data_IF_098913451636
#
_entry.id   IF_098913451636
#
_cell.length_a   1.000
_cell.length_b   1.000
_cell.length_c   1.000
_cell.angle_alpha   90.00
_cell.angle_beta   90.00
_cell.angle_gamma   90.00
#
_symmetry.space_group_name_H-M   'P 1'
#
loop_
_entity.id
_entity.type
_entity.pdbx_description
1 polymer ?
#
# COMPACT_ATOMS: atom_id res chain seq x y z
N UNK A 1 11.73 -12.77 39.12
CA UNK A 1 12.66 -11.99 37.31
C UNK A 1 11.46 -11.22 37.17
N UNK A 2 11.94 -10.49 36.60
CA UNK A 2 10.93 -8.95 36.05
C UNK A 2 10.72 -9.42 34.83
N UNK A 3 9.62 -9.92 34.52
CA UNK A 3 9.66 -9.72 32.75
C UNK A 3 9.68 -8.39 32.19
N UNK A 4 10.64 -8.16 31.26
CA UNK A 4 10.96 -6.96 30.82
C UNK A 4 9.91 -7.09 29.47
N UNK A 5 9.11 -6.45 29.88
CA UNK A 5 7.43 -6.59 29.02
C UNK A 5 7.64 -4.95 27.81
N UNK A 6 7.97 -5.27 26.48
CA UNK A 6 8.21 -4.05 25.72
C UNK A 6 6.96 -3.75 24.85
N UNK A 7 6.61 -2.28 25.20
CA UNK A 7 4.94 -2.03 25.03
C UNK A 7 5.79 -0.39 24.07
N UNK A 8 4.80 -0.65 23.24
CA UNK A 8 4.77 0.45 21.92
C UNK A 8 4.05 1.85 22.50
N UNK A 9 4.78 3.14 22.67
CA UNK A 9 3.75 4.13 23.45
C UNK A 9 3.95 5.09 22.10
N UNK A 10 2.76 5.66 21.48
CA UNK A 10 2.17 6.72 20.25
C UNK A 10 1.66 7.61 21.30
N UNK A 11 2.54 8.79 21.27
CA UNK A 11 2.00 10.22 21.82
C UNK A 11 1.61 11.19 20.84
N UNK A 12 0.68 11.53 21.16
CA UNK A 12 0.09 13.08 19.98
C UNK A 12 0.10 13.78 21.02
N UNK A 13 1.07 14.63 20.81
CA UNK A 13 0.52 15.99 21.29
C UNK A 13 -0.06 17.37 20.26
N UNK A 14 -1.10 17.53 21.37
CA UNK A 14 -2.54 18.62 20.55
C UNK A 14 -1.97 19.65 20.61
N UNK A 15 -1.43 20.12 20.02
CA UNK A 15 -1.41 21.22 19.57
C UNK A 15 -2.42 22.15 18.19
N UNK A 16 -3.58 21.44 18.28
CA UNK A 16 -4.74 21.52 17.85
C UNK A 16 -5.91 20.12 18.28
N UNK A 17 -6.97 20.84 17.65
CA UNK A 17 -8.21 19.77 18.19
C UNK A 17 -7.73 18.31 16.82
N UNK A 18 -7.79 17.32 17.56
CA UNK A 18 -7.37 15.88 16.55
C UNK A 18 -8.58 15.58 16.23
N UNK A 19 -8.50 15.65 14.93
CA UNK A 19 -10.21 15.13 13.93
C UNK A 19 -9.99 13.39 14.56
N UNK A 20 -11.06 13.21 14.74
CA UNK A 20 -11.51 11.41 14.88
C UNK A 20 -10.92 10.58 13.52
N UNK A 21 -11.40 10.94 13.00
CA UNK A 21 -10.91 10.14 11.47
C UNK A 21 -9.45 10.34 11.01
N UNK A 22 -8.87 11.62 11.71
CA UNK A 22 -7.29 11.58 11.41
C UNK A 22 -6.48 10.23 13.07
N UNK A 23 -7.00 10.69 13.65
CA UNK A 23 -6.75 9.81 15.05
C UNK A 23 -6.76 7.93 14.76
N UNK A 24 -7.74 7.61 14.19
CA UNK A 24 -8.48 6.41 14.07
C UNK A 24 -7.77 5.59 12.37
N UNK A 25 -7.71 6.33 11.66
CA UNK A 25 -6.59 6.33 10.42
C UNK A 25 -5.22 5.89 11.06
N UNK A 26 -4.76 6.70 12.07
CA UNK A 26 -2.79 6.60 12.22
C UNK A 26 -3.04 5.45 12.92
N UNK A 27 -3.80 5.24 13.99
CA UNK A 27 -4.09 4.29 14.85
C UNK A 27 -3.99 2.84 14.24
N UNK A 28 -4.87 2.34 12.83
CA UNK A 28 -5.35 1.61 12.01
C UNK A 28 -4.30 1.37 11.48
N UNK A 29 -3.23 2.58 10.75
CA UNK A 29 -2.14 1.91 9.92
C UNK A 29 -1.00 1.41 10.55
N UNK A 30 -1.06 1.90 11.91
CA UNK A 30 0.20 1.11 12.75
C UNK A 30 -0.30 -0.72 13.40
N UNK A 31 -1.88 -0.78 13.19
CA UNK A 31 -2.28 -2.26 13.71
C UNK A 31 -2.23 -2.83 12.57
N UNK A 32 -2.46 -2.56 11.19
CA UNK A 32 -2.27 -3.20 10.00
C UNK A 32 -1.03 -3.03 9.09
N UNK A 33 0.20 -2.16 9.87
CA UNK A 33 1.81 -2.76 9.34
C UNK A 33 1.96 -3.71 10.44
N UNK A 34 1.67 -3.72 11.74
CA UNK A 34 2.33 -4.70 13.06
C UNK A 34 1.87 -6.13 11.98
N UNK A 35 1.06 -6.07 11.65
CA UNK A 35 0.10 -7.70 11.48
C UNK A 35 1.02 -7.83 9.69
N UNK A 36 1.24 -6.97 9.05
CA UNK A 36 1.57 -7.40 7.81
C UNK A 36 3.30 -7.76 8.20
N UNK A 37 4.04 -6.76 8.55
CA UNK A 37 5.35 -7.49 9.67
C UNK A 37 5.63 -8.42 10.27
N UNK A 38 4.44 -9.10 10.68
CA UNK A 38 4.46 -10.10 11.99
C UNK A 38 4.63 -11.65 11.10
N UNK A 39 3.91 -11.59 9.69
CA UNK A 39 3.96 -12.64 8.84
C UNK A 39 2.43 -13.26 9.37
N UNK A 40 1.65 -13.08 10.30
CA UNK A 40 0.87 -13.85 11.03
C UNK A 40 -0.59 -13.05 10.71
N UNK A 41 -1.65 -13.13 9.84
CA UNK A 41 -2.86 -12.47 9.81
C UNK A 41 -3.72 -12.86 11.21
N UNK A 42 -3.32 -13.29 12.29
CA UNK A 42 -3.99 -13.63 13.65
C UNK A 42 -2.98 -12.49 14.18
N UNK A 43 -1.90 -11.71 14.24
CA UNK A 43 -1.48 -10.54 15.11
C UNK A 43 -2.30 -9.44 15.31
N UNK A 44 -2.08 -9.02 16.42
CA UNK A 44 -3.22 -7.95 16.57
C UNK A 44 -2.82 -7.09 17.61
N UNK A 45 -2.38 -5.49 17.48
CA UNK A 45 -1.83 -4.90 18.80
C UNK A 45 -2.97 -4.11 19.05
N UNK A 46 -3.36 -3.67 20.57
CA UNK A 46 -4.50 -3.48 21.30
C UNK A 46 -3.83 -2.12 21.89
N UNK A 47 -5.26 -1.17 22.32
CA UNK A 47 -4.34 0.00 22.67
C UNK A 47 -5.26 -0.72 24.52
N UNK A 48 -4.22 -0.38 25.10
CA UNK A 48 -3.95 -0.93 26.41
C UNK A 48 -4.88 0.34 27.51
N UNK A 49 -4.56 1.68 26.87
CA UNK A 49 -4.84 3.11 27.89
C UNK A 49 -4.79 4.18 26.85
N UNK A 50 -5.78 5.14 26.85
CA UNK A 50 -5.88 6.28 26.39
C UNK A 50 -5.97 7.56 27.57
N UNK A 51 -4.98 8.44 27.72
CA UNK A 51 -4.39 9.32 28.80
C UNK A 51 -5.25 10.97 28.08
N UNK A 52 -5.48 12.22 29.42
CA UNK A 52 -5.69 13.34 29.18
C UNK A 52 -4.81 14.25 29.30
N UNK A 53 -4.23 14.97 28.37
CA UNK A 53 -2.93 16.45 27.86
C UNK A 53 -2.70 15.75 26.33
N UNK A 54 -2.47 14.13 25.99
CA UNK A 54 -2.00 13.87 24.97
C UNK A 54 -2.89 12.82 24.72
N UNK A 55 -3.19 12.37 23.37
CA UNK A 55 -3.38 10.86 22.60
C UNK A 55 -1.86 10.20 23.25
N UNK A 56 -2.03 9.50 24.25
CA UNK A 56 -0.84 8.65 24.75
C UNK A 56 -1.38 7.13 24.51
N UNK A 57 -1.61 6.45 23.95
CA UNK A 57 -1.73 5.34 23.01
C UNK A 57 -0.48 3.66 23.66
N UNK A 58 -1.14 3.74 24.09
CA UNK A 58 0.27 1.92 24.97
C UNK A 58 -0.20 0.83 24.21
N UNK A 59 0.51 0.70 23.12
CA UNK A 59 0.06 -0.73 22.26
C UNK A 59 0.98 -2.06 22.77
N UNK A 60 0.03 -3.04 22.81
CA UNK A 60 0.56 -4.26 23.37
C UNK A 60 0.45 -5.50 22.33
N UNK A 61 1.38 -6.16 21.90
CA UNK A 61 0.88 -7.57 21.07
C UNK A 61 0.11 -8.67 21.61
N UNK A 62 -0.70 -9.40 21.16
CA UNK A 62 -1.15 -10.79 21.80
C UNK A 62 -1.78 -11.53 20.64
N UNK A 63 -2.14 -12.90 20.63
CA UNK A 63 -2.58 -13.52 19.68
C UNK A 63 -3.82 -14.09 20.14
N UNK A 64 -4.60 -14.31 19.22
CA UNK A 64 -6.18 -14.39 19.51
C UNK A 64 -6.20 -15.37 20.50
N UNK A 65 -5.90 -16.54 20.88
CA UNK A 65 -6.40 -17.19 21.64
C UNK A 65 -5.64 -17.41 22.84
N UNK A 66 -5.10 -16.00 23.05
CA UNK A 66 -5.22 -15.37 24.71
C UNK A 66 -6.37 -15.04 24.84
N UNK A 67 -7.07 -14.71 24.12
CA UNK A 67 -8.63 -13.67 24.55
C UNK A 67 -9.47 -14.66 24.72
N UNK A 68 -9.79 -15.91 24.23
CA UNK A 68 -10.58 -16.55 24.74
C UNK A 68 -10.93 -17.41 25.69
N UNK A 69 -9.93 -17.58 26.75
CA UNK A 69 -10.29 -18.02 27.89
C UNK A 69 -10.58 -17.79 29.40
N UNK A 70 -11.16 -16.43 29.06
CA UNK A 70 -10.79 -15.75 30.34
C UNK A 70 -9.68 -15.07 31.51
N UNK A 71 -8.72 -15.62 30.72
CA UNK A 71 -7.34 -15.44 31.34
C UNK A 71 -7.17 -14.11 31.90
N UNK A 72 -6.23 -14.01 32.66
CA UNK A 72 -5.35 -12.60 32.74
C UNK A 72 -4.31 -12.26 31.36
N UNK A 73 -4.64 -11.01 31.45
CA UNK A 73 -3.51 -10.03 30.31
C UNK A 73 -2.36 -11.24 30.36
N UNK A 74 -1.95 -11.69 29.87
CA UNK A 74 -0.98 -12.14 29.71
C UNK A 74 -0.12 -12.17 27.90
N UNK A 75 0.91 -10.73 28.21
CA UNK A 75 1.33 -10.86 27.15
C UNK A 75 2.30 -11.92 26.46
N UNK A 76 1.66 -12.52 25.25
CA UNK A 76 2.39 -13.80 24.78
C UNK A 76 3.43 -13.01 23.31
N UNK A 77 5.04 -13.37 24.27
CA UNK A 77 5.90 -13.23 23.44
C UNK A 77 6.20 -11.99 22.56
N UNK A 78 6.95 -11.04 23.33
CA UNK A 78 7.99 -10.37 23.62
C UNK A 78 9.13 -9.94 22.67
N UNK A 79 8.93 -10.98 21.83
CA UNK A 79 10.24 -10.72 20.51
C UNK A 79 9.82 -10.05 19.12
N UNK A 80 8.60 -9.75 18.75
CA UNK A 80 8.10 -8.99 17.85
C UNK A 80 8.06 -7.94 17.88
N UNK A 81 7.89 -7.20 18.56
CA UNK A 81 7.44 -5.47 18.98
C UNK A 81 9.07 -4.56 18.79
N UNK A 82 9.50 -4.80 19.43
CA UNK A 82 10.67 -4.20 19.19
C UNK A 82 11.21 -4.29 18.08
N UNK A 83 11.38 -5.62 17.20
CA UNK A 83 12.01 -5.20 15.40
C UNK A 83 10.96 -4.74 15.19
N UNK A 84 9.89 -4.60 15.10
CA UNK A 84 8.48 -4.29 14.50
C UNK A 84 9.05 -2.17 14.56
N UNK A 85 9.06 -2.12 16.06
CA UNK A 85 9.08 -0.31 16.18
C UNK A 85 10.59 -0.25 15.48
N UNK A 86 11.37 -1.03 15.37
CA UNK A 86 13.14 -1.10 14.25
C UNK A 86 12.16 -0.43 12.43
N UNK A 87 11.53 -1.49 12.28
CA UNK A 87 11.37 -1.57 10.92
C UNK A 87 10.27 0.06 10.71
N UNK A 88 9.71 0.32 11.79
CA UNK A 88 8.37 0.99 11.66
C UNK A 88 8.98 2.65 11.54
N UNK A 89 9.95 2.61 12.67
CA UNK A 89 10.87 4.05 12.94
C UNK A 89 12.09 4.15 11.22
N UNK A 90 12.16 2.84 10.93
CA UNK A 90 13.15 3.24 10.35
C UNK A 90 12.41 3.44 8.82
N UNK A 91 11.28 2.97 8.39
CA UNK A 91 10.21 3.43 7.37
C UNK A 91 10.00 5.02 7.49
N UNK A 92 10.20 5.58 8.55
CA UNK A 92 9.11 6.68 8.54
C UNK A 92 10.17 7.31 8.72
N UNK A 93 11.48 7.32 9.22
CA UNK A 93 12.77 7.95 8.72
C UNK A 93 13.21 8.21 7.61
N UNK A 94 13.15 7.09 6.76
CA UNK A 94 13.54 6.38 5.03
C UNK A 94 12.62 7.58 4.33
N UNK A 95 11.38 7.86 4.60
CA UNK A 95 10.46 8.53 3.93
C UNK A 95 10.58 9.97 3.97
N UNK A 96 10.92 10.30 5.00
CA UNK A 96 11.31 11.87 5.81
C UNK A 96 12.55 12.22 4.82
N UNK A 97 13.54 11.67 4.90
CA UNK A 97 14.79 11.98 4.44
C UNK A 97 15.04 11.11 2.62
N UNK A 98 13.52 10.63 2.25
CA UNK A 98 13.71 10.29 0.73
C UNK A 98 14.16 11.37 -0.03
N UNK A 99 15.10 11.00 -0.97
CA UNK A 99 15.82 12.16 -1.86
C UNK A 99 17.05 12.52 -1.93
N UNK A 100 17.12 12.46 0.19
CA UNK A 100 18.54 13.04 0.59
C UNK A 100 19.34 12.35 1.09
N UNK A 101 19.36 10.51 0.37
CA UNK A 101 20.40 9.87 0.74
C UNK A 101 20.52 8.64 0.19
N UNK A 102 21.02 8.02 0.04
CA UNK A 102 21.50 6.38 -0.79
C UNK A 102 20.67 5.14 0.50
N UNK A 103 20.89 5.35 1.55
CA UNK A 103 20.96 4.66 2.70
C UNK A 103 19.09 4.56 3.11
N UNK A 104 18.84 5.67 2.93
CA UNK A 104 17.28 6.12 3.15
C UNK A 104 16.26 5.79 1.94
N UNK A 105 16.52 5.86 0.90
CA UNK A 105 16.34 5.25 -0.65
C UNK A 105 16.09 4.32 -0.50
N UNK A 106 16.97 2.83 -0.22
CA UNK A 106 16.36 1.80 -0.76
C UNK A 106 16.09 1.14 0.00
N UNK A 107 16.08 1.62 1.49
CA UNK A 107 15.11 1.10 2.30
C UNK A 107 13.58 1.35 1.83
N UNK A 108 13.36 2.28 1.49
CA UNK A 108 12.11 2.90 1.16
C UNK A 108 11.80 2.51 -0.30
N UNK A 109 12.59 2.19 -1.15
CA UNK A 109 12.11 1.85 -2.58
C UNK A 109 11.82 0.66 -2.48
N UNK A 110 12.17 -0.47 -1.19
CA UNK A 110 11.66 -1.92 -1.13
C UNK A 110 10.66 -1.67 -0.41
N UNK A 111 9.74 -1.19 -0.23
CA UNK A 111 8.19 -0.99 0.98
C UNK A 111 7.61 -0.87 -0.49
N UNK A 112 6.77 -1.61 -0.10
CA UNK A 112 5.27 -2.19 -0.70
C UNK A 112 4.50 -1.17 -0.31
N UNK A 113 3.56 -1.08 -1.40
CA UNK A 113 2.30 0.20 -1.91
C UNK A 113 1.49 0.29 -0.41
N UNK A 114 1.72 -1.14 0.21
CA UNK A 114 0.57 -1.03 1.46
C UNK A 114 1.40 0.00 2.53
N UNK A 115 2.71 -0.53 2.88
CA UNK A 115 3.31 -0.03 4.00
C UNK A 115 3.40 1.48 3.73
N UNK A 116 3.53 2.08 2.40
CA UNK A 116 3.36 3.57 1.88
C UNK A 116 2.58 3.91 2.21
N UNK A 117 1.08 3.28 1.94
CA UNK A 117 0.08 3.67 2.66
C UNK A 117 -0.16 4.01 4.27
N UNK A 118 0.40 2.97 4.95
CA UNK A 118 0.34 2.87 5.87
C UNK A 118 0.97 4.13 6.90
N UNK A 119 2.01 4.36 6.31
CA UNK A 119 2.80 5.34 6.60
C UNK A 119 2.43 6.40 6.64
N UNK A 120 1.78 7.36 5.27
CA UNK A 120 1.10 8.38 5.24
C UNK A 120 -0.49 8.32 6.24
N UNK A 121 -0.85 7.34 6.38
CA UNK A 121 -2.06 7.17 7.05
C UNK A 121 -1.58 7.53 8.40
N UNK A 122 -0.58 7.09 9.19
CA UNK A 122 -0.13 7.05 10.27
C UNK A 122 -0.02 8.61 10.47
N UNK A 123 0.94 9.15 9.82
CA UNK A 123 1.18 10.68 9.70
C UNK A 123 0.45 11.66 9.95
N UNK A 124 -1.26 11.59 9.55
CA UNK A 124 -2.50 12.24 9.05
C UNK A 124 -2.55 13.28 10.01
N UNK A 125 -2.49 12.86 11.11
CA UNK A 125 -2.51 14.03 12.82
C UNK A 125 -1.29 14.87 12.55
N UNK A 126 0.06 14.41 12.26
CA UNK A 126 1.08 15.44 12.04
C UNK A 126 1.00 16.19 10.81
N UNK A 127 0.45 15.73 9.90
CA UNK A 127 -0.19 16.87 8.77
C UNK A 127 -1.19 18.05 9.04
N UNK A 128 -1.80 17.56 9.41
CA UNK A 128 -2.88 18.34 10.25
C UNK A 128 -2.50 19.50 11.48
N UNK A 129 -0.79 19.28 11.61
CA UNK A 129 0.14 20.21 12.74
C UNK A 129 -0.63 19.93 14.19
N UNK A 130 -0.44 18.11 14.15
CA UNK A 130 -0.11 17.76 15.47
C UNK A 130 1.43 17.23 15.58
N UNK A 131 1.87 17.23 16.85
CA UNK A 131 3.77 15.94 16.79
C UNK A 131 3.27 14.75 17.15
N UNK A 132 3.43 14.17 16.57
CA UNK A 132 3.92 12.25 17.44
C UNK A 132 4.92 11.76 17.56
N UNK A 133 4.81 11.66 18.32
CA UNK A 133 5.87 10.49 19.21
C UNK A 133 5.75 9.19 19.23
N UNK A 134 6.55 8.42 18.85
CA UNK A 134 6.53 7.39 19.07
C UNK A 134 7.61 6.49 19.36
N UNK A 135 7.76 5.66 20.43
CA UNK A 135 8.99 5.30 21.20
C UNK A 135 8.37 3.32 22.06
N UNK A 136 9.52 2.41 21.96
CA UNK A 136 9.40 1.62 22.44
C UNK A 136 9.48 2.14 24.11
N UNK A 137 8.89 1.41 25.20
CA UNK A 137 9.18 1.41 26.49
C UNK A 137 9.25 -0.08 26.84
N UNK A 138 10.50 -0.72 27.43
CA UNK A 138 10.72 -1.34 28.50
C UNK A 138 10.62 -1.62 30.24
N UNK A 139 10.12 -1.11 30.64
CA UNK A 139 10.03 -0.41 31.83
C UNK A 139 11.49 0.28 32.17
N UNK A 140 12.55 0.30 31.47
CA UNK A 140 13.57 0.70 31.95
C UNK A 140 14.01 1.79 31.50
N UNK A 141 13.81 1.80 29.88
CA UNK A 141 14.36 3.21 29.39
C UNK A 141 14.00 3.12 28.00
N UNK A 142 13.50 4.19 27.48
CA UNK A 142 12.68 4.81 25.87
C UNK A 142 13.59 3.92 24.96
N UNK A 143 13.32 3.34 23.95
CA UNK A 143 14.28 2.70 23.15
C UNK A 143 13.52 3.31 21.52
N UNK A 144 14.11 3.47 20.33
CA UNK A 144 13.94 3.22 19.26
C UNK A 144 12.81 4.51 19.43
N UNK A 145 13.08 5.67 19.35
CA UNK A 145 12.32 7.33 19.31
C UNK A 145 12.08 7.63 18.13
N UNK A 146 10.99 8.21 17.57
CA UNK A 146 11.18 9.16 16.56
C UNK A 146 9.92 10.12 16.82
N UNK A 147 10.36 11.33 16.36
CA UNK A 147 9.47 12.49 16.50
C UNK A 147 9.13 13.35 15.44
N UNK A 148 7.88 13.20 15.04
CA UNK A 148 6.89 13.40 13.63
C UNK A 148 6.18 14.79 14.11
N UNK A 149 7.16 15.94 13.80
CA UNK A 149 6.42 17.34 13.73
C UNK A 149 5.62 17.62 12.29
N UNK A 150 4.98 18.62 12.59
CA UNK A 150 3.84 19.00 10.68
C UNK A 150 5.05 18.52 9.94
N UNK A 151 6.52 19.13 9.77
CA UNK A 151 7.11 19.80 8.26
C UNK A 151 7.28 18.28 8.31
N UNK A 152 8.04 17.11 9.17
CA UNK A 152 8.34 16.03 8.94
C UNK A 152 7.27 14.72 8.15
N UNK A 153 6.29 15.48 9.31
CA UNK A 153 4.91 14.83 8.40
C UNK A 153 4.31 14.93 7.64
N UNK A 154 4.50 15.98 6.95
CA UNK A 154 4.24 16.75 5.34
C UNK A 154 5.36 15.58 4.76
N UNK A 155 6.50 15.94 5.19
CA UNK A 155 7.61 14.86 4.34
C UNK A 155 7.31 13.80 4.15
N UNK A 156 6.74 13.12 5.27
CA UNK A 156 6.70 11.64 4.69
C UNK A 156 5.38 11.10 3.81
N UNK A 157 4.49 11.95 4.26
CA UNK A 157 3.15 12.35 2.83
C UNK A 157 3.49 12.17 2.00
N UNK A 158 4.37 13.17 2.02
CA UNK A 158 4.40 13.85 -0.13
C UNK A 158 5.76 12.79 -0.41
N UNK A 159 6.66 12.49 -0.05
CA UNK A 159 7.08 11.31 -0.50
C UNK A 159 6.43 9.99 -0.40
N UNK A 160 5.84 9.68 0.58
CA UNK A 160 5.02 7.89 0.30
C UNK A 160 3.92 7.98 -0.76
N UNK A 161 3.29 9.91 -1.11
CA UNK A 161 2.45 9.86 -2.34
C UNK A 161 3.07 9.58 -3.47
N UNK A 162 4.51 10.18 -3.32
CA UNK A 162 4.95 10.20 -5.03
C UNK A 162 5.54 8.88 -5.29
N UNK A 163 5.80 8.24 -4.42
CA UNK A 163 6.16 6.31 -4.90
C UNK A 163 5.05 6.05 -4.85
N UNK A 164 3.80 6.10 -4.04
CA UNK A 164 2.91 5.59 -4.50
C UNK A 164 1.86 5.99 -5.88
N UNK A 165 2.11 7.38 -6.12
CA UNK A 165 1.97 7.38 -7.70
C UNK A 165 2.82 7.16 -8.70
N UNK A 166 3.70 6.44 -8.44
CA UNK A 166 4.60 5.73 -9.05
C UNK A 166 5.19 6.34 -9.94
N UNK A 167 6.38 5.98 -11.05
CA UNK A 167 6.59 6.38 -12.27
C UNK A 167 5.30 7.32 -13.06
N UNK A 168 5.57 7.98 -13.52
CA UNK A 168 4.19 8.90 -14.52
C UNK A 168 4.37 7.61 -15.71
N UNK A 169 3.23 7.92 -16.20
CA UNK A 169 2.28 6.73 -16.54
C UNK A 169 3.42 6.86 -18.24
N UNK A 170 4.56 5.70 -18.01
CA UNK A 170 4.98 5.64 -19.68
C UNK A 170 4.31 4.72 -20.33
N UNK A 171 4.69 5.02 -21.49
CA UNK A 171 3.59 4.03 -22.77
C UNK A 171 5.07 3.11 -23.13
N UNK A 172 4.40 1.71 -23.00
CA UNK A 172 5.46 0.70 -23.81
C UNK A 172 4.90 0.62 -25.23
N UNK A 173 5.02 1.07 -26.65
CA UNK A 173 4.50 0.74 -27.71
C UNK A 173 5.06 -0.93 -28.10
N UNK A 174 3.84 -1.71 -28.57
CA UNK A 174 3.79 -2.98 -28.43
C UNK A 174 3.39 -3.41 -29.96
N UNK A 175 3.80 -4.21 -31.05
CA UNK A 175 3.28 -4.39 -32.45
C UNK A 175 3.18 -5.84 -32.35
N UNK A 176 2.12 -6.36 -33.68
CA UNK A 176 1.67 -7.56 -33.82
C UNK A 176 1.42 -8.37 -32.32
N UNK A 177 0.68 -8.07 -31.49
CA UNK A 177 0.99 -8.99 -30.16
C UNK A 177 -0.10 -9.75 -29.75
N UNK A 178 -0.33 -10.67 -29.17
CA UNK A 178 -2.04 -11.21 -29.06
C UNK A 178 -2.25 -10.78 -27.97
N UNK A 179 -3.91 -10.40 -28.59
CA UNK A 179 -4.86 -10.07 -27.38
C UNK A 179 -5.82 -10.74 -27.31
N UNK A 180 -6.31 -11.07 -25.87
CA UNK A 180 -7.60 -12.09 -25.77
C UNK A 180 -8.60 -10.84 -25.31
N UNK A 181 -10.16 -10.79 -25.24
CA UNK A 181 -10.67 -10.29 -24.90
C UNK A 181 -11.47 -10.74 -23.84
N UNK A 182 -11.76 -10.53 -22.52
CA UNK A 182 -12.39 -10.90 -21.49
C UNK A 182 -13.65 -10.63 -21.05
N UNK A 183 -14.03 -9.26 -21.66
CA UNK A 183 -15.22 -8.44 -21.88
C UNK A 183 -15.53 -7.60 -22.77
N UNK A 184 -16.19 -7.49 -23.83
CA UNK A 184 -16.63 -6.25 -24.62
C UNK A 184 -17.96 -5.78 -24.62
N UNK A 185 -18.05 -4.63 -24.35
CA UNK A 185 -19.62 -3.74 -23.93
C UNK A 185 -19.74 -2.81 -25.45
N UNK A 186 -21.14 -2.61 -25.84
CA UNK A 186 -21.98 -1.79 -26.81
C UNK A 186 -21.97 -0.35 -25.79
N UNK A 187 -20.73 0.11 -25.46
CA UNK A 187 -20.49 1.18 -24.65
C UNK A 187 -19.21 1.98 -24.22
N UNK A 188 -18.72 3.22 -24.51
CA UNK A 188 -17.06 3.61 -25.14
C UNK A 188 -16.28 3.02 -23.71
N UNK A 189 -16.94 2.31 -22.46
CA UNK A 189 -16.07 2.43 -21.28
C UNK A 189 -16.25 0.90 -20.89
N UNK A 190 -15.90 0.34 -20.37
CA UNK A 190 -15.67 -0.94 -19.78
C UNK A 190 -15.27 -2.18 -20.62
N UNK A 191 -14.34 -1.88 -21.63
CA UNK A 191 -13.90 -3.33 -22.26
C UNK A 191 -12.55 -3.71 -21.32
N UNK A 192 -12.33 -4.86 -21.57
CA UNK A 192 -11.14 -5.26 -20.93
C UNK A 192 -10.72 -6.56 -21.56
N UNK A 193 -9.30 -7.03 -21.12
CA UNK A 193 -8.45 -7.93 -22.51
C UNK A 193 -7.14 -8.09 -22.12
N UNK A 194 -6.21 -8.68 -22.06
CA UNK A 194 -5.06 -9.43 -21.81
C UNK A 194 -4.40 -9.45 -22.88
N UNK A 195 -2.99 -9.21 -22.34
CA UNK A 195 -1.68 -9.53 -23.80
C UNK A 195 -0.74 -10.21 -22.61
N UNK A 196 -0.49 -11.37 -23.10
CA UNK A 196 0.18 -12.01 -21.99
C UNK A 196 1.61 -12.06 -21.35
N UNK A 197 2.08 -11.53 -22.70
CA UNK A 197 3.43 -10.63 -22.56
C UNK A 197 3.55 -9.60 -21.32
N UNK A 198 2.50 -8.75 -21.25
CA UNK A 198 2.43 -7.77 -20.25
C UNK A 198 1.84 -8.41 -19.00
N UNK A 199 0.23 -9.27 -18.96
CA UNK A 199 0.18 -9.24 -17.68
C UNK A 199 -0.98 -10.36 -17.99
N UNK A 200 -0.96 -11.76 -16.82
CA UNK A 200 -2.22 -12.25 -16.95
C UNK A 200 -3.89 -11.86 -16.71
N UNK A 201 -3.75 -10.85 -15.96
CA UNK A 201 -5.30 -10.27 -15.67
C UNK A 201 -5.66 -9.33 -16.63
N UNK A 202 -6.74 -9.71 -16.63
CA UNK A 202 -7.69 -8.09 -17.67
C UNK A 202 -7.33 -7.06 -17.31
N UNK A 203 -6.71 -6.18 -18.13
CA UNK A 203 -6.81 -4.61 -18.29
C UNK A 203 -7.71 -3.97 -19.21
N UNK A 204 -8.00 -2.81 -19.13
CA UNK A 204 -8.68 -2.16 -19.47
C UNK A 204 -8.39 -1.88 -21.20
N UNK A 205 -9.25 -1.90 -21.79
CA UNK A 205 -8.82 -1.49 -23.61
C UNK A 205 -9.20 -0.31 -23.52
N UNK A 206 -8.98 0.59 -24.43
CA UNK A 206 -9.31 1.63 -25.47
C UNK A 206 -9.14 1.35 -26.68
N UNK A 207 -10.03 1.96 -28.01
CA UNK A 207 -9.64 1.76 -29.36
C UNK A 207 -9.47 3.53 -29.80
N UNK A 208 -7.84 3.24 -30.80
CA UNK A 208 -7.98 4.43 -31.13
C UNK A 208 -9.02 4.91 -32.52
N UNK A 209 -9.99 4.17 -33.01
CA UNK A 209 -10.86 4.39 -33.96
C UNK A 209 -11.64 3.29 -33.31
N UNK A 210 -13.29 4.23 -33.73
CA UNK A 210 -14.22 3.08 -33.64
C UNK A 210 -14.25 2.28 -34.57
N UNK A 211 -13.61 2.07 -36.34
CA UNK A 211 -13.63 0.79 -36.97
C UNK A 211 -12.90 -0.04 -36.22
N UNK A 212 -12.05 -0.14 -35.14
CA UNK A 212 -11.11 -0.93 -34.84
C UNK A 212 -12.30 -2.18 -33.66
N UNK A 213 -12.70 -0.97 -32.84
CA UNK A 213 -14.02 -2.19 -32.22
C UNK A 213 -15.06 -2.57 -32.80
N UNK A 214 -15.32 -1.95 -34.29
CA UNK A 214 -16.60 -2.45 -34.94
C UNK A 214 -16.22 -3.64 -35.13
N UNK A 215 -14.81 -4.32 -36.04
CA UNK A 215 -14.17 -5.56 -36.40
C UNK A 215 -14.27 -6.03 -35.33
N UNK A 216 -14.15 -6.16 -34.18
CA UNK A 216 -14.00 -6.61 -32.95
C UNK A 216 -15.37 -7.56 -32.63
N UNK A 217 -16.50 -6.59 -32.80
CA UNK A 217 -17.64 -7.00 -32.09
C UNK A 217 -18.48 -7.84 -33.39
N UNK A 218 -17.89 -7.41 -34.99
CA UNK A 218 -18.85 -8.09 -35.51
C UNK A 218 -18.17 -9.66 -36.09
N UNK A 219 -17.34 -10.00 -35.11
CA UNK A 219 -17.14 -11.22 -35.78
C UNK A 219 -17.55 -12.63 -34.92
N UNK A 220 -18.06 -13.32 -35.73
CA UNK A 220 -18.72 -14.89 -34.89
C UNK A 220 -17.47 -15.20 -34.17
N UNK A 221 -17.69 -14.80 -32.85
CA UNK A 221 -17.14 -15.62 -31.57
C UNK A 221 -15.79 -14.81 -31.26
N UNK A 222 -15.80 -13.71 -30.86
CA UNK A 222 -14.79 -12.63 -31.01
C UNK A 222 -13.76 -13.04 -29.41
N UNK A 223 -14.53 -13.93 -28.53
CA UNK A 223 -13.65 -14.72 -27.01
C UNK A 223 -13.00 -15.69 -27.36
N UNK A 224 -13.31 -16.61 -28.84
CA UNK A 224 -12.48 -17.43 -29.33
C UNK A 224 -11.56 -17.16 -30.04
N UNK A 225 -11.24 -16.14 -30.32
CA UNK A 225 -10.07 -16.14 -31.60
C UNK A 225 -8.87 -15.09 -30.70
N UNK A 226 -7.84 -14.90 -31.12
CA UNK A 226 -6.86 -13.88 -30.88
C UNK A 226 -6.41 -12.74 -32.22
N UNK A 227 -6.75 -11.97 -31.37
CA UNK A 227 -6.35 -11.05 -32.09
C UNK A 227 -4.97 -10.20 -32.28
N UNK A 228 -4.58 -9.96 -33.21
CA UNK A 228 -2.62 -9.38 -33.37
C UNK A 228 -3.49 -8.11 -33.54
N UNK A 229 -2.52 -7.48 -32.63
CA UNK A 229 -2.97 -5.49 -32.51
C UNK A 229 -1.81 -5.03 -31.75
N UNK A 230 -1.49 -3.57 -32.77
CA UNK A 230 -0.47 -3.27 -32.07
C UNK A 230 -0.83 -1.72 -31.77
N UNK A 231 -0.45 -1.12 -30.33
CA UNK A 231 -0.52 -0.01 -29.98
C UNK A 231 0.32 0.16 -28.72
N UNK A 232 -0.23 0.78 -27.60
CA UNK A 232 0.40 1.19 -26.21
C UNK A 232 -0.26 0.40 -25.19
N UNK A 233 0.72 -0.04 -24.17
CA UNK A 233 0.67 0.19 -23.28
C UNK A 233 0.62 1.07 -21.93
N UNK A 234 -0.51 1.81 -21.32
CA UNK A 234 0.22 2.46 -20.48
C UNK A 234 -0.08 1.65 -18.95
N UNK A 235 1.40 2.49 -18.29
CA UNK A 235 1.93 1.70 -17.13
C UNK A 235 1.26 2.85 -15.94
N UNK A 236 1.03 2.49 -15.14
CA UNK A 236 1.29 2.87 -14.16
C UNK A 236 1.59 2.10 -12.28
N UNK A 237 2.49 2.68 -11.92
CA UNK A 237 3.04 1.75 -10.59
C UNK A 237 3.67 0.95 -10.97
N UNK A 238 4.82 0.95 -12.01
CA UNK A 238 5.02 -0.65 -12.10
C UNK A 238 4.36 -1.44 -13.01
N UNK A 239 3.15 -0.93 -13.32
CA UNK A 239 2.60 -2.26 -13.50
C UNK A 239 1.42 -1.88 -15.35
N UNK A 240 1.18 -2.64 -15.71
CA UNK A 240 -0.02 -2.42 -17.03
C UNK A 240 -1.13 -1.77 -16.13
N UNK A 241 -1.54 -0.66 -16.59
CA UNK A 241 -3.00 0.36 -16.00
C UNK A 241 -4.01 0.17 -17.22
N UNK A 242 -3.62 -0.28 -18.79
CA UNK A 242 -4.43 -0.41 -19.74
C UNK A 242 -3.83 -0.40 -20.83
N UNK A 243 -4.25 -0.99 -22.24
CA UNK A 243 -3.68 -0.91 -23.35
C UNK A 243 -4.73 0.21 -24.15
N UNK A 244 -4.33 0.98 -24.88
CA UNK A 244 -4.46 1.64 -25.93
C UNK A 244 -4.39 1.06 -27.67
N UNK A 245 -5.09 0.25 -28.05
CA UNK A 245 -5.23 -0.66 -29.61
C UNK A 245 -5.51 0.63 -30.63
N UNK A 246 -4.35 0.75 -31.18
CA UNK A 246 -4.01 1.39 -32.18
C UNK A 246 -4.65 1.06 -33.80
N UNK A 247 -4.36 -0.47 -33.60
CA UNK A 247 -4.56 -1.20 -35.09
C UNK A 247 -5.06 -2.30 -34.46
N UNK A 248 -5.53 -3.54 -35.44
CA UNK A 248 -5.84 -5.11 -35.48
C UNK A 248 -4.86 -5.30 -36.58
N UNK A 249 -3.75 -5.95 -36.81
CA UNK A 249 -2.97 -6.36 -37.61
C UNK A 249 -3.40 -7.87 -38.19
N UNK A 250 -4.43 -8.35 -37.57
CA UNK A 250 -4.86 -9.68 -37.88
C UNK A 250 -5.81 -10.17 -36.56
N UNK A 251 -6.45 -11.71 -37.24
CA UNK A 251 -7.45 -12.65 -36.32
C UNK A 251 -6.90 -14.01 -36.43
N UNK A 252 -6.77 -14.57 -35.61
CA UNK A 252 -6.49 -15.91 -35.89
C UNK A 252 -7.43 -16.87 -34.56
N UNK A 253 -7.97 -18.10 -34.85
CA UNK A 253 -8.53 -18.97 -34.30
C UNK A 253 -7.77 -19.49 -33.24
N UNK A 254 -8.39 -19.69 -32.05
CA UNK A 254 -7.56 -20.38 -30.89
C UNK A 254 -7.48 -21.95 -30.80
N UNK A 255 -8.20 -22.89 -31.40
CA UNK A 255 -8.17 -23.64 -32.12
C UNK A 255 -6.89 -24.12 -33.23
N UNK A 256 -6.01 -22.99 -33.64
CA UNK A 256 -5.35 -23.07 -35.15
C UNK A 256 -3.71 -22.84 -34.09
N UNK A 257 -3.65 -23.02 -32.81
CA UNK A 257 -2.07 -22.80 -32.09
C UNK A 257 -1.98 -23.63 -31.29
#
# INVERSE_FOLDING_TARGET
>A
MSETSTRMLIKIEKERPLDLLDLTASLAAVGDEYRRFSGDEKARLYVESITESSVLATLTSMTRDALQAGAPFIPIALDGLAPFLGHWSGLLNGLANYGRGLASDELVSRSDKSSLRNAKNFVAPAVNGNAIQVSGDNNTVTVNQIVITPEIGGDIARNANHLLAGPLPGELRFENEPLRLYQVRDAKAGDLGFIDRFSSKPKRLTFGSDAAKEEILHGDSPFDVFFFVTGLAKTAGGEIASYHIEKIDGITSRDAA
#
